data_IF_591227316783
#
_entry.id   IF_591227316783
#
_cell.length_a   1.000
_cell.length_b   1.000
_cell.length_c   1.000
_cell.angle_alpha   90.00
_cell.angle_beta   90.00
_cell.angle_gamma   90.00
#
_symmetry.space_group_name_H-M   'P 1'
#
loop_
_entity.id
_entity.type
_entity.pdbx_description
1 polymer ?
#
# COMPACT_ATOMS: atom_id res chain seq x y z
N UNK A 1 62.29 -13.99 37.87
CA UNK A 1 62.21 -14.28 36.69
C UNK A 1 60.76 -14.46 36.05
N UNK A 2 60.17 -14.24 35.11
CA UNK A 2 58.61 -14.16 34.86
C UNK A 2 58.35 -15.40 34.38
N UNK A 3 57.25 -15.77 34.45
CA UNK A 3 56.38 -16.00 33.56
C UNK A 3 54.77 -16.11 34.16
N UNK A 4 53.84 -14.92 33.57
CA UNK A 4 52.14 -14.92 33.97
C UNK A 4 51.69 -16.00 33.06
N UNK A 5 51.32 -17.52 33.23
CA UNK A 5 50.35 -17.90 32.53
C UNK A 5 48.94 -17.32 33.13
N UNK A 6 48.56 -16.39 32.02
CA UNK A 6 47.09 -15.71 31.44
C UNK A 6 46.30 -16.80 31.05
N UNK A 7 45.65 -17.59 31.52
CA UNK A 7 44.66 -18.48 30.73
C UNK A 7 43.68 -17.76 30.28
N UNK A 8 43.41 -17.60 29.20
CA UNK A 8 42.69 -17.29 28.18
C UNK A 8 41.42 -18.15 27.85
N UNK A 9 40.51 -18.16 28.60
CA UNK A 9 38.84 -18.89 28.26
C UNK A 9 38.36 -18.49 27.16
N UNK A 10 38.00 -18.54 26.26
CA UNK A 10 37.47 -18.11 24.90
C UNK A 10 36.62 -18.72 24.94
N UNK A 11 35.40 -18.40 25.33
CA UNK A 11 33.89 -18.56 25.47
C UNK A 11 33.38 -17.79 24.28
N UNK A 12 33.26 -18.75 23.37
CA UNK A 12 32.41 -18.58 21.86
C UNK A 12 31.32 -18.53 22.35
N UNK A 13 30.44 -17.41 22.84
CA UNK A 13 29.12 -17.23 23.04
C UNK A 13 28.64 -16.87 21.55
N UNK A 14 28.12 -17.84 20.69
CA UNK A 14 27.41 -18.11 19.79
C UNK A 14 26.05 -16.90 20.36
N UNK A 15 25.87 -15.70 20.36
CA UNK A 15 24.87 -15.09 20.33
C UNK A 15 24.62 -15.48 18.55
N UNK A 16 23.68 -16.32 18.42
CA UNK A 16 22.14 -16.03 17.23
C UNK A 16 21.40 -14.95 17.59
N UNK A 17 21.83 -13.74 16.60
CA UNK A 17 21.25 -12.61 16.49
C UNK A 17 19.95 -12.95 15.82
N UNK A 18 18.73 -12.57 16.33
CA UNK A 18 17.19 -12.92 15.44
C UNK A 18 17.93 -11.77 14.47
N UNK A 19 17.63 -12.31 13.06
CA UNK A 19 17.73 -11.61 11.94
C UNK A 19 16.49 -10.59 12.29
N UNK A 20 16.64 -9.17 12.57
CA UNK A 20 15.50 -8.39 12.42
C UNK A 20 15.45 -8.77 10.75
N UNK A 21 14.43 -8.86 10.57
CA UNK A 21 13.24 -8.42 9.53
C UNK A 21 13.40 -6.95 9.30
N UNK A 22 14.06 -6.23 8.76
CA UNK A 22 13.97 -5.32 8.60
C UNK A 22 12.55 -4.79 7.95
N UNK A 23 11.58 -4.33 8.94
CA UNK A 23 10.35 -3.81 8.44
C UNK A 23 10.74 -2.64 7.56
N UNK A 24 10.81 -2.60 6.17
CA UNK A 24 10.66 -1.59 5.15
C UNK A 24 8.92 -1.45 5.49
N UNK A 25 9.29 0.14 5.96
CA UNK A 25 7.96 0.72 6.00
C UNK A 25 7.98 0.78 4.82
N UNK A 26 7.26 0.74 3.92
CA UNK A 26 7.37 1.70 2.32
C UNK A 26 7.44 2.91 2.48
N UNK A 27 8.05 3.50 2.01
CA UNK A 27 8.35 5.17 2.40
C UNK A 27 6.68 5.52 2.16
N UNK A 28 6.22 6.04 3.09
CA UNK A 28 4.82 6.58 3.33
C UNK A 28 4.82 7.70 1.97
N UNK A 29 4.15 7.56 1.11
CA UNK A 29 4.29 8.17 -0.34
C UNK A 29 4.12 10.61 0.37
N UNK A 30 4.63 10.83 0.72
CA UNK A 30 4.07 12.27 1.19
C UNK A 30 3.07 12.69 0.65
N UNK A 31 1.58 12.16 1.13
CA UNK A 31 0.60 12.50 0.35
C UNK A 31 0.47 13.73 0.25
N UNK A 32 0.29 14.53 -1.07
CA UNK A 32 0.15 16.01 -1.36
C UNK A 32 -1.39 15.96 -1.00
N UNK A 33 -2.24 16.57 0.01
CA UNK A 33 -3.64 16.95 0.03
C UNK A 33 -4.17 17.75 -0.89
N UNK A 34 -3.52 18.23 -1.69
CA UNK A 34 -3.85 19.39 -3.21
C UNK A 34 -3.46 18.14 -4.44
N UNK A 35 -3.64 16.86 -4.26
CA UNK A 35 -3.62 16.39 -5.66
C UNK A 35 -4.92 15.40 -6.14
N UNK A 36 -5.63 15.80 -6.72
CA UNK A 36 -6.59 15.02 -7.64
C UNK A 36 -6.72 13.54 -7.33
N UNK A 37 -5.69 13.40 -8.32
CA UNK A 37 -5.20 12.23 -8.64
C UNK A 37 -4.04 11.40 -7.81
N UNK A 38 -3.91 10.44 -7.40
CA UNK A 38 -2.60 9.44 -6.81
C UNK A 38 -2.43 8.30 -7.03
N UNK A 39 -0.99 7.56 -7.25
CA UNK A 39 -0.89 6.24 -7.72
C UNK A 39 -0.32 5.39 -6.33
N UNK A 40 -1.09 4.63 -6.04
CA UNK A 40 -0.70 3.41 -4.48
C UNK A 40 -0.05 2.21 -5.30
N UNK A 41 0.90 1.91 -4.92
CA UNK A 41 1.75 0.88 -5.24
C UNK A 41 0.80 -0.82 -4.84
N UNK A 42 0.49 -1.84 -5.57
CA UNK A 42 0.03 -3.13 -4.35
C UNK A 42 1.55 -3.43 -4.40
N UNK A 43 1.64 -4.77 -3.63
CA UNK A 43 2.80 -5.96 -3.50
C UNK A 43 3.05 -6.45 -5.10
N UNK A 44 2.03 -6.36 -5.75
CA UNK A 44 1.90 -6.89 -7.37
C UNK A 44 2.80 -5.78 -8.27
N UNK A 45 4.00 -5.69 -8.43
CA UNK A 45 5.25 -4.59 -9.22
C UNK A 45 4.43 -4.33 -10.41
N UNK A 46 3.41 -5.05 -11.15
CA UNK A 46 3.17 -3.76 -12.40
C UNK A 46 1.32 -3.91 -11.98
N UNK A 47 0.83 -3.57 -10.93
CA UNK A 47 -0.31 -3.03 -10.52
C UNK A 47 0.00 -2.09 -9.79
N UNK A 48 -0.96 -0.73 -9.96
CA UNK A 48 -1.11 0.40 -9.39
C UNK A 48 -2.78 0.33 -9.10
N UNK A 49 -3.13 1.06 -7.98
CA UNK A 49 -4.27 1.77 -7.80
C UNK A 49 -4.46 3.31 -7.83
N UNK A 50 -5.41 3.60 -9.04
CA UNK A 50 -5.43 5.19 -9.31
C UNK A 50 -6.41 5.38 -8.80
N UNK A 51 -6.30 6.27 -7.40
CA UNK A 51 -7.15 7.28 -7.06
C UNK A 51 -8.10 8.55 -7.52
N UNK A 52 -8.91 8.98 -7.29
CA UNK A 52 -9.47 10.36 -7.45
C UNK A 52 -9.72 10.76 -5.52
N UNK A 53 -8.93 11.21 -5.62
CA UNK A 53 -8.67 11.87 -3.91
C UNK A 53 -9.98 12.69 -3.28
N UNK A 54 -10.83 13.51 -4.53
CA UNK A 54 -11.52 14.35 -4.20
C UNK A 54 -13.09 13.18 -3.71
N UNK A 55 -13.40 12.25 -4.68
CA UNK A 55 -14.51 11.69 -4.49
C UNK A 55 -14.37 10.17 -4.78
N UNK A 56 -14.05 9.89 -4.68
CA UNK A 56 -12.89 8.13 -4.20
C UNK A 56 -13.52 7.28 -5.25
N UNK A 57 -13.63 8.15 -6.88
CA UNK A 57 -13.56 6.88 -7.87
C UNK A 57 -12.30 6.84 -8.06
N UNK A 58 -12.13 5.61 -8.16
CA UNK A 58 -10.60 5.01 -8.52
C UNK A 58 -10.69 3.43 -9.44
N UNK A 59 -9.61 3.29 -9.86
CA UNK A 59 -9.26 1.90 -11.03
C UNK A 59 -7.62 1.13 -11.33
N UNK A 60 -7.58 0.37 -11.10
CA UNK A 60 -6.57 -0.27 -11.47
C UNK A 60 -6.17 -0.28 -12.32
N UNK A 61 -4.48 -0.13 -12.13
CA UNK A 61 -3.44 0.20 -13.52
C UNK A 61 -2.63 -0.66 -13.64
N UNK A 62 -2.74 -1.44 -14.77
CA UNK A 62 -1.87 -2.68 -14.67
C UNK A 62 -0.71 -2.52 -16.06
N UNK A 63 0.31 -2.27 -15.90
CA UNK A 63 1.25 -1.63 -16.83
C UNK A 63 2.43 -3.12 -17.41
N UNK A 64 2.97 -3.38 -18.28
CA UNK A 64 3.56 -3.96 -18.67
C UNK A 64 5.02 -3.59 -20.04
N UNK A 65 6.24 -4.15 -19.84
CA UNK A 65 7.51 -3.85 -20.36
C UNK A 65 7.53 -4.78 -21.81
N UNK A 66 7.10 -5.90 -21.89
CA UNK A 66 7.06 -6.61 -22.76
C UNK A 66 5.84 -6.24 -23.93
N UNK A 67 6.26 -6.43 -25.74
CA UNK A 67 5.37 -5.45 -26.45
C UNK A 67 4.72 -7.14 -26.50
N UNK A 68 3.33 -6.70 -26.74
CA UNK A 68 2.57 -7.73 -26.90
C UNK A 68 1.68 -8.33 -25.60
N UNK A 69 2.25 -7.53 -24.33
CA UNK A 69 1.35 -7.95 -22.99
C UNK A 69 0.47 -7.05 -22.33
N UNK A 70 -0.35 -6.96 -21.70
CA UNK A 70 -1.89 -6.19 -21.43
C UNK A 70 -1.48 -5.19 -20.32
N UNK A 71 -1.28 -3.61 -21.48
CA UNK A 71 -1.56 -2.15 -20.32
C UNK A 71 -3.10 -2.19 -20.39
N UNK A 72 -3.79 -1.55 -19.23
CA UNK A 72 -5.01 -1.93 -18.94
C UNK A 72 -5.68 -0.56 -17.54
N UNK A 73 -6.39 -0.15 -18.00
CA UNK A 73 -7.02 0.54 -16.81
C UNK A 73 -7.91 0.17 -16.71
N UNK A 74 -8.59 -0.70 -15.61
CA UNK A 74 -9.50 -1.10 -14.83
C UNK A 74 -10.53 -0.58 -13.93
N UNK A 75 -12.10 0.31 -14.14
CA UNK A 75 -12.56 0.55 -13.47
C UNK A 75 -12.66 -0.54 -11.99
N UNK A 76 -12.50 0.09 -11.16
CA UNK A 76 -12.93 -0.57 -9.62
C UNK A 76 -13.48 -0.32 -8.53
N UNK A 77 -13.62 1.13 -8.26
CA UNK A 77 -15.12 2.08 -8.51
C UNK A 77 -15.11 2.89 -9.01
N UNK A 78 -16.39 3.03 -9.96
CA UNK A 78 -16.84 4.07 -10.78
C UNK A 78 -18.49 5.30 -9.96
N UNK A 79 -18.45 4.82 -8.82
CA UNK A 79 -19.25 5.68 -7.88
C UNK A 79 -18.71 6.81 -7.38
N UNK A 80 -19.38 7.43 -7.46
CA UNK A 80 -18.77 8.64 -6.35
C UNK A 80 -18.74 8.38 -5.11
N UNK A 81 -18.16 8.51 -3.69
CA UNK A 81 -18.48 7.97 -2.43
C UNK A 81 -18.82 9.33 -2.02
N UNK A 82 -19.16 10.63 -2.59
CA UNK A 82 -19.65 11.48 -2.09
C UNK A 82 -20.76 12.57 -2.91
N UNK A 83 -21.61 13.27 -2.57
CA UNK A 83 -21.94 13.84 -3.92
C UNK A 83 -21.17 15.22 -4.07
N UNK A 84 -20.87 16.23 -5.20
CA UNK A 84 -20.16 17.08 -5.87
C UNK A 84 -19.59 17.85 -5.27
N UNK A 85 -20.43 19.17 -4.40
CA UNK A 85 -20.41 19.67 -3.54
C UNK A 85 -19.79 19.46 -2.32
N UNK A 86 -19.60 18.27 -2.24
CA UNK A 86 -18.82 17.86 -0.82
C UNK A 86 -17.13 17.24 -1.84
N UNK A 87 -16.82 17.16 -3.47
CA UNK A 87 -15.81 16.38 -3.00
C UNK A 87 -14.41 17.92 -2.90
N UNK A 88 -13.22 17.03 -2.66
CA UNK A 88 -12.22 18.10 -1.81
C UNK A 88 -11.05 17.45 -2.35
N UNK A 89 -9.94 18.07 -2.83
CA UNK A 89 -8.71 17.37 -2.81
C UNK A 89 -8.02 16.85 -2.19
N UNK A 90 -7.36 15.51 -2.14
CA UNK A 90 -7.25 14.52 -0.69
C UNK A 90 -8.07 13.87 0.18
N UNK A 91 -9.19 14.30 0.18
CA UNK A 91 -10.68 13.49 0.84
C UNK A 91 -10.33 12.04 1.37
N UNK A 92 -9.92 11.71 0.05
CA UNK A 92 -9.18 10.29 0.16
C UNK A 92 -8.28 9.77 -0.11
N UNK A 93 -7.67 8.69 0.96
CA UNK A 93 -6.64 8.10 0.98
C UNK A 93 -6.37 6.76 1.53
N UNK A 94 -5.90 5.69 0.59
CA UNK A 94 -5.63 4.36 0.45
C UNK A 94 -4.83 4.03 1.75
N UNK A 95 -4.56 2.53 2.36
CA UNK A 95 -3.68 2.28 3.25
C UNK A 95 -3.43 1.11 2.59
N UNK A 96 -1.96 0.28 2.16
CA UNK A 96 -1.89 -1.08 2.11
C UNK A 96 -2.27 -1.73 3.41
N UNK A 97 -2.85 -3.29 2.42
CA UNK A 97 -2.56 -4.36 4.06
C UNK A 97 -1.55 -5.16 3.53
N UNK A 98 -1.55 -6.35 4.22
CA UNK A 98 -0.75 -6.61 4.00
C UNK A 98 -1.11 -8.03 3.19
N UNK A 99 -2.77 -7.88 2.89
CA UNK A 99 -3.18 -8.54 1.46
C UNK A 99 -2.95 -8.00 0.17
N UNK A 100 -2.16 -8.49 -0.71
CA UNK A 100 -2.09 -7.91 -1.62
C UNK A 100 -3.06 -7.11 -2.33
N UNK A 101 -3.98 -8.00 -2.20
CA UNK A 101 -5.69 -7.46 -2.72
C UNK A 101 -6.01 -6.74 -2.15
N UNK A 102 -5.42 -6.07 -1.03
CA UNK A 102 -6.82 -5.22 -0.05
C UNK A 102 -6.17 -3.93 0.35
N UNK A 103 -6.86 -2.84 0.12
CA UNK A 103 -6.22 -1.98 1.08
C UNK A 103 -7.47 -1.30 1.73
N UNK A 104 -7.43 -0.16 2.83
CA UNK A 104 -8.11 0.70 3.46
C UNK A 104 -8.56 1.74 2.49
N UNK A 105 -9.60 1.86 2.08
CA UNK A 105 -9.49 3.73 2.06
C UNK A 105 -10.12 4.27 3.19
N UNK A 106 -9.63 5.63 3.77
CA UNK A 106 -10.19 6.45 4.56
C UNK A 106 -10.49 8.12 4.18
N UNK A 107 -11.67 8.35 4.21
CA UNK A 107 -12.58 9.21 4.19
C UNK A 107 -12.15 10.17 5.29
N UNK A 108 -10.83 11.13 4.95
CA UNK A 108 -10.33 11.69 6.38
C UNK A 108 -10.54 13.17 6.38
N UNK A 109 -11.91 13.10 6.05
CA UNK A 109 -13.15 14.30 6.40
C UNK A 109 -13.78 14.21 7.21
N UNK A 110 -14.67 12.57 6.61
CA UNK A 110 -15.86 12.21 7.74
C UNK A 110 -15.43 11.16 8.74
N UNK A 111 -14.22 10.75 8.64
CA UNK A 111 -13.84 9.69 9.32
C UNK A 111 -13.95 8.08 8.58
N UNK A 112 -15.04 8.35 7.76
CA UNK A 112 -15.55 6.58 7.35
C UNK A 112 -14.63 5.95 6.76
N UNK A 113 -14.76 4.54 6.78
CA UNK A 113 -13.39 3.58 6.03
C UNK A 113 -14.25 2.86 5.13
N UNK A 114 -13.12 2.23 4.46
CA UNK A 114 -13.77 0.92 3.06
C UNK A 114 -12.57 0.23 2.96
N UNK A 115 -13.23 -0.76 2.97
CA UNK A 115 -12.42 -2.09 2.33
C UNK A 115 -12.35 -1.73 0.94
N UNK A 116 -11.45 -2.27 0.48
CA UNK A 116 -11.21 -1.85 -1.29
C UNK A 116 -10.50 -3.14 -1.74
N UNK A 117 -10.86 -4.01 -2.54
CA UNK A 117 -10.30 -5.05 -3.04
C UNK A 117 -10.36 -4.89 -4.47
N UNK A 118 -9.00 -4.90 -5.19
CA UNK A 118 -8.67 -5.11 -6.61
C UNK A 118 -9.00 -6.71 -7.45
N UNK A 119 -9.08 -6.87 -8.70
CA UNK A 119 -9.05 -8.28 -9.27
C UNK A 119 -8.49 -8.18 -10.71
N UNK A 120 -8.41 -8.67 -11.07
CA UNK A 120 -8.35 -8.97 -13.04
C UNK A 120 -9.64 -9.57 -13.26
N UNK A 121 -9.91 -10.21 -12.30
CA UNK A 121 -11.69 -10.08 -13.05
C UNK A 121 -12.57 -9.42 -11.59
N UNK A 122 -13.58 -9.28 -12.76
CA UNK A 122 -14.13 -8.24 -12.41
C UNK A 122 -15.71 -8.46 -11.14
N UNK A 123 -15.99 -9.41 -11.39
CA UNK A 123 -16.65 -9.61 -10.20
C UNK A 123 -16.08 -9.38 -8.45
N UNK A 124 -14.58 -9.64 -8.39
CA UNK A 124 -14.04 -9.90 -7.34
C UNK A 124 -13.35 -8.64 -7.10
N UNK A 125 -13.69 -7.54 -7.97
CA UNK A 125 -13.44 -5.81 -7.44
C UNK A 125 -14.30 -5.14 -6.89
N UNK A 126 -14.09 -4.54 -6.30
CA UNK A 126 -15.00 -3.63 -4.88
C UNK A 126 -14.80 -2.89 -4.13
N UNK A 127 -15.61 -2.09 -3.51
CA UNK A 127 -15.55 -1.57 -2.00
C UNK A 127 -16.48 -1.34 -1.37
N UNK A 128 -16.24 -1.71 0.06
CA UNK A 128 -17.36 -2.37 1.15
C UNK A 128 -17.18 -0.93 2.25
N UNK A 129 -18.14 -0.57 2.86
CA UNK A 129 -17.86 0.20 4.00
C UNK A 129 -17.34 -0.76 5.42
N UNK A 130 -17.16 -0.28 6.00
CA UNK A 130 -16.24 -0.91 7.57
C UNK A 130 -17.00 -0.27 8.35
N UNK A 131 -17.96 -0.82 9.41
CA UNK A 131 -18.69 -0.90 10.52
C UNK A 131 -18.01 -1.61 11.90
#
# INVERSE_FOLDING_TARGET
MNNKILSFIFILSLNCLPAQKKINNSAYHKQSADKMYQLFPTKNFWTFIKLNTRNGKMWQVHFAVKEGDNRVILNLNSISLVAEEKEVNGRFTLYPTENTYNFLLLDQIEGTAYQVQWSMEENNRGILPIQ
#
